data_IF_889190947987
#
_entry.id   IF_889190947987
#
_cell.length_a   1.000
_cell.length_b   1.000
_cell.length_c   1.000
_cell.angle_alpha   90.00
_cell.angle_beta   90.00
_cell.angle_gamma   90.00
#
_symmetry.space_group_name_H-M   'P 1'
#
loop_
_entity.id
_entity.type
_entity.pdbx_description
1 polymer ?
#
# COMPACT_ATOMS: atom_id res chain seq x y z
N UNK A 1 -8.46 -22.22 -2.74
CA UNK A 1 -8.76 -21.11 -1.87
C UNK A 1 -6.93 -21.04 -1.27
N UNK A 2 -6.39 -21.31 -1.97
CA UNK A 2 -5.03 -21.29 -1.43
C UNK A 2 -4.12 -20.26 -2.60
N UNK A 3 -4.67 -20.26 -4.05
CA UNK A 3 -3.86 -19.62 -4.90
C UNK A 3 -4.58 -17.79 -4.67
N UNK A 4 -5.60 -17.58 -4.38
CA UNK A 4 -5.36 -16.22 -4.19
C UNK A 4 -4.48 -15.68 -2.31
N UNK A 5 -4.08 -16.44 -1.56
CA UNK A 5 -3.71 -16.31 -0.36
C UNK A 5 -2.13 -16.03 -0.91
N UNK A 6 -2.05 -17.23 -1.87
CA UNK A 6 -0.25 -16.74 -2.44
C UNK A 6 0.34 -16.01 -3.09
N UNK A 7 -0.99 -15.36 -4.14
CA UNK A 7 -0.71 -13.77 -4.45
C UNK A 7 -0.40 -12.48 -3.75
N UNK A 8 -1.33 -12.70 -3.00
CA UNK A 8 -1.43 -11.74 -2.01
C UNK A 8 -0.50 -11.74 -1.02
N UNK A 9 0.25 -12.91 -0.62
CA UNK A 9 1.78 -12.77 0.09
C UNK A 9 2.55 -12.48 -0.99
N UNK A 10 2.53 -12.64 -2.48
CA UNK A 10 3.93 -12.45 -3.32
C UNK A 10 3.55 -10.94 -3.17
N UNK A 11 2.70 -10.04 -3.50
CA UNK A 11 2.20 -8.98 -3.60
C UNK A 11 2.81 -8.70 -1.91
N UNK A 12 2.76 -8.69 -1.52
CA UNK A 12 3.01 -8.46 0.22
C UNK A 12 4.84 -8.44 0.00
N UNK A 13 5.50 -9.52 -0.03
CA UNK A 13 6.81 -9.21 -0.58
C UNK A 13 7.44 -8.59 -1.49
N UNK A 14 7.06 -8.29 -2.88
CA UNK A 14 6.85 -7.26 -3.76
C UNK A 14 6.90 -5.89 -2.84
N UNK A 15 6.03 -5.38 -1.74
CA UNK A 15 5.76 -4.57 -1.23
C UNK A 15 6.98 -4.03 -0.07
N UNK A 16 7.61 -5.20 0.57
CA UNK A 16 8.64 -5.20 1.22
C UNK A 16 9.93 -4.73 0.28
N UNK A 17 10.07 -5.53 -0.58
CA UNK A 17 10.74 -5.52 -1.50
C UNK A 17 11.19 -4.02 -2.25
N UNK A 18 10.10 -3.24 -2.24
CA UNK A 18 9.98 -1.67 -2.93
C UNK A 18 10.77 -1.00 -1.85
N UNK A 19 10.10 -1.35 -0.82
CA UNK A 19 10.51 0.07 0.33
C UNK A 19 12.26 -0.74 0.74
N UNK A 20 12.78 -1.61 0.53
CA UNK A 20 13.90 -1.78 1.01
C UNK A 20 15.21 -1.20 -0.45
N UNK A 21 14.63 -1.19 -1.41
CA UNK A 21 15.11 -0.92 -2.80
C UNK A 21 15.42 0.40 -2.66
N UNK A 22 13.84 1.23 -2.04
CA UNK A 22 14.07 2.47 -1.21
C UNK A 22 15.15 3.14 -0.62
N UNK A 23 15.33 2.44 0.15
CA UNK A 23 16.37 2.14 1.14
C UNK A 23 17.62 2.40 0.66
N UNK A 24 18.09 1.56 -0.32
CA UNK A 24 19.42 1.08 -0.96
C UNK A 24 19.84 2.34 -1.47
N UNK A 25 18.72 2.74 -2.28
CA UNK A 25 18.88 3.80 -3.82
C UNK A 25 19.00 5.35 -2.70
N UNK A 26 18.35 5.26 -1.53
CA UNK A 26 18.55 6.82 -0.98
C UNK A 26 19.11 6.84 0.53
N UNK A 27 20.84 7.34 0.47
CA UNK A 27 21.06 7.24 2.33
C UNK A 27 20.20 8.46 2.86
N UNK A 28 20.34 7.79 4.06
CA UNK A 28 20.21 9.08 5.18
C UNK A 28 20.93 10.33 5.49
N UNK A 29 20.92 11.30 5.29
CA UNK A 29 19.24 11.60 6.17
C UNK A 29 18.53 11.76 4.70
N UNK A 30 17.08 10.99 4.78
CA UNK A 30 15.94 11.18 3.80
C UNK A 30 14.69 11.92 4.28
N UNK A 31 14.50 13.10 3.17
CA UNK A 31 13.19 14.27 4.20
C UNK A 31 12.26 13.11 3.97
N UNK A 32 11.76 11.84 3.01
CA UNK A 32 10.80 11.20 3.40
C UNK A 32 11.17 9.80 2.84
N UNK A 33 10.27 8.72 3.18
CA UNK A 33 10.10 7.15 3.15
C UNK A 33 9.51 6.40 3.05
N UNK A 34 9.42 5.44 2.29
CA UNK A 34 8.92 4.73 2.06
C UNK A 34 8.25 3.68 3.52
N UNK A 35 7.24 3.36 3.90
CA UNK A 35 7.16 2.04 4.85
C UNK A 35 5.56 1.08 4.69
N UNK A 36 5.48 0.02 5.05
CA UNK A 36 4.61 -0.33 4.98
C UNK A 36 3.42 -0.26 6.48
N UNK A 37 2.42 0.02 6.13
CA UNK A 37 1.18 0.69 6.69
C UNK A 37 -0.02 -0.42 7.12
N UNK A 38 0.10 -1.13 8.32
CA UNK A 38 -1.28 -2.83 8.98
C UNK A 38 -2.31 -1.69 9.12
N UNK A 39 -3.28 -2.01 8.82
CA UNK A 39 -4.42 -1.70 9.02
C UNK A 39 -5.44 -2.67 9.06
N UNK A 40 -6.14 -3.03 10.57
CA UNK A 40 -6.44 -4.66 10.62
C UNK A 40 -5.89 -5.64 9.64
N UNK A 41 -6.84 -6.32 8.87
CA UNK A 41 -6.35 -7.68 7.21
C UNK A 41 -5.41 -6.91 6.57
N UNK A 42 -5.54 -5.49 6.00
CA UNK A 42 -4.96 -4.36 5.07
C UNK A 42 -3.72 -3.98 5.24
N UNK A 43 -2.49 -4.01 4.37
CA UNK A 43 -1.69 -3.74 4.34
C UNK A 43 -1.48 -2.62 2.78
N UNK A 44 -0.64 -1.20 3.26
CA UNK A 44 -0.55 -0.50 2.37
C UNK A 44 1.20 0.19 2.26
N UNK A 45 1.77 0.10 1.57
CA UNK A 45 3.36 1.24 1.42
C UNK A 45 3.14 2.70 1.43
N UNK A 46 3.69 3.40 2.10
CA UNK A 46 3.03 4.52 2.29
C UNK A 46 4.22 5.66 2.47
N UNK A 47 4.32 6.87 1.87
CA UNK A 47 5.17 7.91 1.87
C UNK A 47 5.13 8.24 3.47
N UNK A 48 5.94 8.36 3.91
CA UNK A 48 5.90 8.98 5.84
C UNK A 48 7.10 9.80 5.67
N UNK A 49 6.82 11.07 5.77
CA UNK A 49 8.17 11.96 6.68
C UNK A 49 9.07 11.96 7.68
N UNK A 50 10.14 12.13 7.77
CA UNK A 50 10.83 12.30 8.25
C UNK A 50 10.87 13.43 9.36
N UNK A 51 10.20 13.12 10.71
CA UNK A 51 9.52 13.88 11.84
C UNK A 51 10.76 13.91 12.52
N UNK A 52 11.12 15.20 13.07
CA UNK A 52 11.90 15.40 13.95
C UNK A 52 11.40 15.12 15.72
N UNK A 53 12.51 14.90 16.71
CA UNK A 53 11.95 14.54 17.89
C UNK A 53 10.68 15.17 18.66
N UNK A 54 10.22 16.52 17.45
CA UNK A 54 9.10 17.20 18.27
C UNK A 54 8.23 16.86 17.28
N UNK A 55 8.24 16.75 16.36
CA UNK A 55 6.83 16.39 15.61
C UNK A 55 6.64 14.66 14.78
N UNK A 56 5.40 14.51 14.70
CA UNK A 56 5.01 12.98 14.50
C UNK A 56 5.10 12.97 13.35
N UNK A 57 5.80 11.91 13.15
CA UNK A 57 6.27 11.18 11.53
C UNK A 57 4.69 11.43 10.98
N UNK A 58 4.35 12.07 9.92
CA UNK A 58 3.15 12.17 9.59
C UNK A 58 3.02 11.40 7.64
N UNK A 59 2.07 10.51 7.48
CA UNK A 59 1.84 9.99 6.56
C UNK A 59 0.66 10.95 4.95
N UNK A 60 1.85 10.65 4.21
CA UNK A 60 1.60 11.61 3.07
C UNK A 60 1.14 11.17 1.47
N UNK A 61 0.48 11.73 0.47
CA UNK A 61 0.39 11.31 -0.89
C UNK A 61 1.68 12.04 -1.30
N UNK A 62 2.79 11.37 -2.25
CA UNK A 62 3.68 12.04 -3.15
C UNK A 62 3.37 12.91 -4.37
N UNK A 63 2.06 12.55 -5.09
CA UNK A 63 1.54 13.79 -6.18
C UNK A 63 0.29 14.18 -6.02
N UNK A 64 -0.32 13.76 -5.16
CA UNK A 64 -1.92 14.46 -4.59
C UNK A 64 -1.87 15.18 -3.69
N UNK A 65 -1.15 15.59 -2.86
CA UNK A 65 -1.24 16.25 -2.16
C UNK A 65 0.18 17.99 -2.04
N UNK A 66 -0.22 18.96 -1.08
CA UNK A 66 0.68 20.08 -1.14
C UNK A 66 1.91 19.73 -0.56
N UNK A 67 1.99 18.49 0.46
CA UNK A 67 3.18 18.30 1.02
C UNK A 67 3.98 17.39 0.22
N UNK A 68 3.33 16.90 -0.36
CA UNK A 68 4.10 15.62 -1.39
C UNK A 68 4.38 16.29 -2.62
N UNK A 69 3.80 17.51 -3.28
CA UNK A 69 4.19 18.43 -4.45
C UNK A 69 5.38 19.62 -3.85
N UNK A 70 5.41 20.02 -2.13
CA UNK A 70 6.27 20.63 -1.80
C UNK A 70 8.01 20.02 -1.86
N UNK A 71 7.68 18.34 -1.11
CA UNK A 71 8.72 17.89 -1.23
C UNK A 71 9.49 17.72 -2.77
N UNK A 72 8.72 17.31 -3.62
CA UNK A 72 9.14 17.33 -4.67
C UNK A 72 10.04 18.18 -5.47
N UNK A 73 8.97 19.07 -5.18
CA UNK A 73 9.64 20.88 -5.99
C UNK A 73 10.82 21.11 -5.16
N UNK A 74 11.25 20.40 -3.97
CA UNK A 74 12.27 20.65 -3.01
C UNK A 74 14.20 19.69 -4.10
N UNK A 75 13.42 18.57 -4.11
CA UNK A 75 14.72 17.82 -4.97
C UNK A 75 15.31 18.51 -6.40
N UNK A 76 16.63 17.80 -6.14
CA UNK A 76 16.97 17.71 -7.85
C UNK A 76 16.11 17.02 -8.84
N UNK A 77 16.57 17.37 -10.00
CA UNK A 77 15.76 16.92 -10.69
C UNK A 77 15.64 15.89 -10.99
N UNK A 78 17.17 14.54 -10.64
CA UNK A 78 17.10 13.03 -10.83
C UNK A 78 16.76 12.64 -9.71
N UNK A 79 16.84 13.31 -8.31
CA UNK A 79 16.26 12.66 -7.30
C UNK A 79 14.46 12.83 -7.19
N UNK A 80 13.71 13.79 -7.94
CA UNK A 80 12.45 13.82 -8.23
C UNK A 80 12.05 13.13 -8.91
N UNK A 81 12.72 12.63 -10.25
CA UNK A 81 12.61 11.32 -11.10
C UNK A 81 12.30 10.01 -10.25
N UNK A 82 13.27 9.83 -9.70
CA UNK A 82 13.50 8.47 -9.30
C UNK A 82 11.91 8.48 -8.17
N UNK A 83 11.22 9.63 -7.21
CA UNK A 83 11.16 9.14 -6.22
C UNK A 83 9.28 9.41 -6.91
N UNK A 84 9.59 9.46 -8.16
CA UNK A 84 7.62 9.16 -8.85
C UNK A 84 7.66 8.02 -9.70
N UNK A 85 9.54 7.54 -9.48
CA UNK A 85 8.86 6.29 -10.44
C UNK A 85 8.49 5.27 -8.90
N UNK A 86 9.25 5.07 -7.98
CA UNK A 86 9.00 4.38 -6.68
C UNK A 86 7.31 5.21 -6.53
N UNK A 87 6.67 5.94 -6.36
CA UNK A 87 5.75 6.60 -6.35
C UNK A 87 4.25 5.59 -7.21
N UNK A 88 5.15 5.50 -8.67
CA UNK A 88 4.07 4.95 -9.81
C UNK A 88 4.06 3.38 -8.93
N UNK A 89 5.30 2.60 -8.62
CA UNK A 89 5.44 1.57 -8.36
C UNK A 89 4.39 0.99 -7.10
N UNK A 90 4.43 1.79 -6.21
CA UNK A 90 3.80 2.40 -4.67
C UNK A 90 2.28 1.90 -5.13
N UNK A 91 1.68 2.93 -5.98
CA UNK A 91 0.54 2.62 -6.51
C UNK A 91 -0.02 1.51 -7.31
N UNK A 92 0.87 1.02 -7.77
CA UNK A 92 0.38 -0.41 -8.53
C UNK A 92 0.42 -1.32 -7.86
N UNK A 93 1.37 -1.56 -6.95
CA UNK A 93 1.41 -2.61 -5.86
C UNK A 93 -0.28 -2.73 -4.70
N UNK A 94 -0.11 -1.23 -4.44
CA UNK A 94 -1.57 -0.82 -3.93
C UNK A 94 -2.61 -1.06 -4.08
N UNK A 95 -2.87 -0.70 -5.45
CA UNK A 95 -4.12 -1.13 -6.13
C UNK A 95 -4.09 -2.81 -6.38
N UNK A 96 -3.18 -3.07 -6.66
CA UNK A 96 -3.47 -5.25 -6.64
C UNK A 96 -3.78 -5.68 -5.73
N UNK A 97 -2.99 -5.25 -4.58
CA UNK A 97 -3.23 -5.80 -2.88
C UNK A 97 -4.37 -5.59 -3.02
N UNK A 98 -4.87 -4.16 -3.16
CA UNK A 98 -6.72 -3.54 -2.73
C UNK A 98 -7.60 -4.29 -3.42
N UNK A 99 -7.56 -5.08 -4.82
CA UNK A 99 -8.08 -5.45 -5.91
C UNK A 99 -8.39 -6.69 -5.51
N UNK A 100 -7.52 -7.00 -5.14
CA UNK A 100 -7.41 -8.93 -4.34
C UNK A 100 -8.10 -9.16 -2.86
N UNK A 101 -8.09 -7.73 -2.01
CA UNK A 101 -8.60 -8.22 -1.12
C UNK A 101 -9.73 -7.81 -0.69
N UNK A 102 -10.76 -6.99 -1.95
CA UNK A 102 -12.00 -6.60 -2.51
C UNK A 102 -12.38 -7.94 -3.23
N UNK A 103 -11.72 -8.32 -3.64
CA UNK A 103 -12.54 -9.35 -5.01
C UNK A 103 -12.69 -10.82 -3.91
N UNK A 104 -11.86 -11.02 -2.78
CA UNK A 104 -11.91 -12.11 -2.22
C UNK A 104 -13.06 -11.95 -1.36
N UNK A 105 -13.08 -10.74 -0.66
CA UNK A 105 -14.37 -10.28 0.37
C UNK A 105 -15.69 -10.00 -0.02
N UNK A 106 -15.35 -9.54 -1.64
CA UNK A 106 -17.06 -9.81 -2.16
C UNK A 106 -17.51 -11.55 -2.55
N UNK A 107 -16.24 -12.10 -2.76
CA UNK A 107 -16.97 -13.93 -3.31
C UNK A 107 -17.16 -14.41 -1.77
N UNK A 108 -16.47 -14.52 -0.71
CA UNK A 108 -17.14 -14.59 0.23
C UNK A 108 -18.64 -14.25 1.04
N UNK A 109 -18.60 -12.45 0.80
CA UNK A 109 -20.14 -12.58 1.26
C UNK A 109 -21.03 -12.83 0.29
N UNK A 110 -21.03 -13.01 -0.93
CA UNK A 110 -21.73 -13.87 -1.63
C UNK A 110 -21.72 -15.32 -1.41
N UNK A 111 -21.13 -16.09 -1.34
CA UNK A 111 -21.11 -17.40 -0.47
C UNK A 111 -22.12 -17.12 0.65
N UNK A 112 -21.48 -16.63 1.81
CA UNK A 112 -22.31 -16.19 2.48
C UNK A 112 -24.02 -16.47 2.55
N UNK A 113 -23.93 -15.44 1.56
CA UNK A 113 -25.61 -15.12 1.39
C UNK A 113 -26.13 -16.43 0.72
N UNK A 114 -25.47 -16.82 -0.18
CA UNK A 114 -25.94 -18.63 -0.63
C UNK A 114 -25.99 -19.25 -0.03
N UNK A 115 -25.66 -19.62 1.40
CA UNK A 115 -25.76 -20.28 2.01
C UNK A 115 -26.68 -19.78 3.45
N UNK A 116 -26.82 -18.97 3.63
CA UNK A 116 -28.46 -18.62 4.46
C UNK A 116 -29.83 -18.61 3.66
N UNK A 117 -29.59 -18.23 2.30
CA UNK A 117 -30.42 -18.52 1.09
C UNK A 117 -30.68 -20.27 1.16
N UNK A 118 -30.13 -20.94 1.07
CA UNK A 118 -30.37 -22.42 1.61
C UNK A 118 -30.71 -22.98 2.97
N UNK A 119 -30.17 -22.25 3.80
CA UNK A 119 -30.87 -22.65 5.45
C UNK A 119 -32.08 -22.20 5.38
N UNK A 120 -32.56 -21.23 4.99
CA UNK A 120 -33.82 -20.59 4.67
C UNK A 120 -34.75 -21.77 3.87
N UNK A 121 -34.04 -22.26 2.45
CA UNK A 121 -34.63 -22.82 1.98
C UNK A 121 -35.45 -23.99 2.25
N UNK A 122 -34.45 -24.90 3.32
CA UNK A 122 -34.17 -26.01 3.92
C UNK A 122 -35.33 -26.44 5.66
N UNK A 123 -35.10 -25.08 5.68
CA UNK A 123 -36.25 -24.08 7.45
C UNK A 123 -37.54 -24.63 6.90
N UNK A 124 -38.62 -25.07 5.59
CA UNK A 124 -39.69 -24.69 5.07
C UNK A 124 -40.28 -26.55 5.26
#
# INVERSE_FOLDING_TARGET
MDYTRAMRDEIGQCMLALIDQFQQTFRPPRPAHLTLHKTGSSQYVRWRLRGSRLVKQQYFELSANEVGMNLLSSLSPPAREVYLEFEQERLKLNLLYGMQHYEVRSLQRYLDTVHKLDELKRGV
#
